data_IF_066762002675
#
_entry.id   IF_066762002675
#
_cell.length_a   1.000
_cell.length_b   1.000
_cell.length_c   1.000
_cell.angle_alpha   90.00
_cell.angle_beta   90.00
_cell.angle_gamma   90.00
#
_symmetry.space_group_name_H-M   'P 1'
#
loop_
_entity.id
_entity.type
_entity.pdbx_description
1 polymer ?
#
# COMPACT_ATOMS: atom_id res chain seq x y z
N UNK A 1 -8.32 -49.21 47.97
CA UNK A 1 -6.96 -49.02 47.97
C UNK A 1 -6.83 -48.28 46.34
N UNK A 2 -6.65 -47.29 46.27
CA UNK A 2 -6.37 -46.02 46.60
C UNK A 2 -7.02 -44.75 45.93
N UNK A 3 -8.36 -43.93 45.97
CA UNK A 3 -8.42 -42.85 46.76
C UNK A 3 -7.99 -41.66 46.52
N UNK A 4 -9.05 -40.68 46.68
CA UNK A 4 -8.57 -38.79 45.62
C UNK A 4 -8.75 -38.65 47.06
N UNK A 5 -8.03 -37.51 46.75
CA UNK A 5 -8.23 -36.17 47.66
C UNK A 5 -7.06 -35.12 47.49
N UNK A 6 -6.76 -34.13 46.50
CA UNK A 6 -6.62 -32.24 47.38
C UNK A 6 -5.47 -31.99 47.12
N UNK A 7 -6.06 -30.42 46.42
CA UNK A 7 -5.62 -28.96 45.86
C UNK A 7 -5.04 -28.81 46.76
N UNK A 8 -3.78 -27.83 46.97
CA UNK A 8 -3.53 -26.99 47.90
C UNK A 8 -3.46 -25.18 47.87
N UNK A 9 -4.22 -24.75 48.76
CA UNK A 9 -4.55 -23.24 48.63
C UNK A 9 -3.21 -22.74 49.00
N UNK A 10 -2.56 -21.67 48.40
CA UNK A 10 -1.81 -20.48 49.04
C UNK A 10 -2.53 -19.19 48.88
N UNK A 11 -2.47 -19.28 50.19
CA UNK A 11 -3.37 -16.96 50.14
C UNK A 11 -1.55 -16.68 49.73
N UNK A 12 -1.98 -15.63 49.07
CA UNK A 12 -0.99 -14.23 48.95
C UNK A 12 -1.48 -12.86 48.96
N UNK A 13 -1.53 -12.36 50.13
CA UNK A 13 -1.99 -10.90 51.34
C UNK A 13 -1.57 -9.83 49.97
N UNK A 14 -2.77 -8.37 49.55
CA UNK A 14 -1.78 -7.85 48.74
C UNK A 14 -1.88 -6.67 50.18
N UNK A 15 -0.99 -6.00 50.48
CA UNK A 15 -0.85 -4.80 51.10
C UNK A 15 -1.15 -3.72 49.85
N UNK A 16 -1.83 -2.75 50.06
CA UNK A 16 -2.26 -1.16 49.94
C UNK A 16 -1.88 -0.66 50.80
N UNK A 17 -0.64 0.16 50.36
CA UNK A 17 -0.25 1.45 50.86
C UNK A 17 -0.51 2.78 50.18
N UNK A 18 -1.66 3.60 50.30
CA UNK A 18 -1.73 4.77 49.78
C UNK A 18 -0.70 5.81 50.27
N UNK A 19 0.25 6.31 49.88
CA UNK A 19 0.89 7.71 49.94
C UNK A 19 0.54 8.72 48.67
N UNK A 20 -0.13 9.97 49.65
CA UNK A 20 -0.27 11.47 48.91
C UNK A 20 0.79 11.86 48.90
N UNK A 21 1.36 11.92 47.70
CA UNK A 21 2.51 13.32 47.71
C UNK A 21 2.07 14.30 46.52
N UNK A 22 2.06 15.11 47.15
CA UNK A 22 1.71 16.90 46.88
C UNK A 22 2.90 16.95 45.05
N UNK A 23 2.70 17.62 44.42
CA UNK A 23 3.79 17.75 44.06
C UNK A 23 3.43 18.91 43.23
N UNK A 24 4.11 20.12 43.02
CA UNK A 24 4.35 21.61 42.59
C UNK A 24 4.18 21.15 40.86
N UNK A 25 3.06 21.51 40.53
CA UNK A 25 3.34 21.74 38.66
C UNK A 25 4.17 22.95 38.13
N UNK A 26 5.75 22.86 38.34
CA UNK A 26 6.42 23.64 37.50
C UNK A 26 6.29 23.69 36.17
N UNK A 27 5.48 23.81 35.51
CA UNK A 27 5.45 24.24 33.64
C UNK A 27 6.15 24.15 33.01
N UNK A 28 6.39 23.08 32.68
CA UNK A 28 7.63 22.77 31.58
C UNK A 28 6.91 23.13 30.05
N UNK A 29 7.42 24.15 29.54
CA UNK A 29 6.92 24.47 28.27
C UNK A 29 7.77 23.50 27.49
N UNK A 30 6.92 22.56 27.00
CA UNK A 30 7.41 21.73 25.91
C UNK A 30 7.91 22.57 24.78
N UNK A 31 8.88 23.00 24.53
CA UNK A 31 9.12 23.49 23.23
C UNK A 31 9.16 22.40 22.27
N UNK A 32 8.01 22.39 21.34
CA UNK A 32 7.75 21.54 19.89
C UNK A 32 8.61 21.50 19.44
N UNK A 33 9.82 20.72 19.33
CA UNK A 33 11.05 20.65 18.75
C UNK A 33 10.47 19.75 17.33
N UNK A 34 10.93 19.90 16.23
CA UNK A 34 9.82 19.78 15.20
C UNK A 34 10.09 18.09 15.00
N UNK A 35 9.64 17.10 14.58
CA UNK A 35 10.30 16.13 14.40
C UNK A 35 10.98 15.75 13.13
N UNK A 36 12.34 14.92 13.82
CA UNK A 36 13.14 14.80 12.61
C UNK A 36 12.67 14.60 11.35
N UNK A 37 11.49 13.37 11.17
CA UNK A 37 10.42 13.87 9.88
C UNK A 37 10.19 14.83 9.06
N UNK A 38 9.65 15.72 10.18
CA UNK A 38 9.16 17.05 9.93
C UNK A 38 10.35 17.63 9.34
N UNK A 39 11.38 18.13 10.11
CA UNK A 39 13.09 18.52 9.32
C UNK A 39 13.21 18.00 8.30
N UNK A 40 13.28 17.08 7.90
CA UNK A 40 13.53 16.13 6.67
C UNK A 40 12.68 16.67 5.33
N UNK A 41 11.46 16.85 5.55
CA UNK A 41 10.38 17.06 4.85
C UNK A 41 10.33 18.45 4.75
N UNK A 42 10.61 19.73 5.49
CA UNK A 42 10.31 21.12 5.57
C UNK A 42 10.17 21.72 4.56
N UNK A 43 10.80 21.71 3.27
CA UNK A 43 11.21 22.01 2.13
C UNK A 43 10.44 21.59 0.93
N UNK A 44 9.65 20.50 1.46
CA UNK A 44 9.02 19.71 0.51
C UNK A 44 7.57 20.28 0.35
N UNK A 45 7.41 20.06 -1.68
CA UNK A 45 5.90 20.68 -1.90
C UNK A 45 4.70 20.03 -1.23
N UNK A 46 4.01 20.70 -1.33
CA UNK A 46 2.61 20.56 -0.33
C UNK A 46 1.43 20.63 -1.54
N UNK A 47 -0.06 19.64 -1.90
CA UNK A 47 -0.78 20.18 -2.35
C UNK A 47 -2.30 20.56 -1.10
N UNK A 48 -1.83 21.06 -0.51
CA UNK A 48 -2.87 21.22 0.41
C UNK A 48 -3.76 22.66 -0.24
N UNK A 49 -4.89 22.65 0.09
CA UNK A 49 -6.17 23.77 -0.50
C UNK A 49 -6.00 23.84 -2.15
N UNK A 50 -5.13 23.31 -2.65
CA UNK A 50 -5.50 23.07 -4.31
C UNK A 50 -6.73 22.48 -4.58
N UNK A 51 -6.76 22.16 -4.46
CA UNK A 51 -8.33 21.53 -4.77
C UNK A 51 -9.52 22.13 -3.77
N UNK A 52 -9.49 22.36 -3.09
CA UNK A 52 -10.59 23.45 -1.71
C UNK A 52 -9.70 22.71 -0.56
N UNK A 53 -10.45 23.07 0.67
CA UNK A 53 -9.81 22.62 2.45
C UNK A 53 -10.90 21.83 2.31
N UNK A 54 -11.80 21.04 1.76
CA UNK A 54 -12.43 19.86 2.00
C UNK A 54 -12.47 18.72 1.31
N UNK A 55 -11.17 18.70 0.07
CA UNK A 55 -10.45 17.91 -0.54
C UNK A 55 -10.04 16.60 -0.14
N UNK A 56 -10.09 15.45 -0.23
CA UNK A 56 -9.94 14.11 0.29
C UNK A 56 -9.44 12.99 -0.41
N UNK A 57 -9.36 13.34 -1.48
CA UNK A 57 -9.14 12.31 -2.78
C UNK A 57 -7.75 13.01 -3.67
N UNK A 58 -6.80 13.91 -3.21
CA UNK A 58 -5.70 14.62 -3.60
C UNK A 58 -5.01 14.40 -5.45
N UNK A 59 -3.97 13.89 -5.25
CA UNK A 59 -3.78 13.88 -6.58
C UNK A 59 -4.13 13.34 -7.58
N UNK A 60 -5.38 11.94 -7.09
CA UNK A 60 -6.55 11.98 -8.06
C UNK A 60 -7.42 12.75 -8.81
N UNK A 61 -7.35 14.10 -8.42
CA UNK A 61 -8.15 14.54 -8.92
C UNK A 61 -7.43 15.75 -10.14
N UNK A 62 -6.35 14.99 -10.40
CA UNK A 62 -5.76 15.47 -11.47
C UNK A 62 -6.23 14.12 -12.94
N UNK A 63 -6.41 13.32 -12.19
CA UNK A 63 -7.45 12.07 -13.17
C UNK A 63 -8.57 12.26 -13.63
N UNK A 64 -8.69 13.39 -14.46
CA UNK A 64 -10.20 13.63 -14.82
C UNK A 64 -10.91 13.16 -16.08
N UNK A 65 -11.89 13.59 -17.06
CA UNK A 65 -12.35 12.95 -17.87
C UNK A 65 -11.16 12.92 -19.24
N UNK A 66 -10.03 13.30 -19.07
CA UNK A 66 -9.49 13.91 -20.08
C UNK A 66 -8.13 13.04 -20.36
N UNK A 67 -7.68 13.05 -18.92
CA UNK A 67 -6.94 11.70 -18.51
C UNK A 67 -7.13 10.16 -18.80
N UNK A 68 -8.78 9.84 -18.04
CA UNK A 68 -9.53 8.85 -18.75
C UNK A 68 -9.10 8.36 -19.88
N UNK A 69 -9.61 9.63 -20.45
CA UNK A 69 -9.84 9.26 -22.41
C UNK A 69 -8.06 9.02 -23.37
N UNK A 70 -7.39 9.84 -22.42
CA UNK A 70 -5.93 9.90 -22.72
C UNK A 70 -5.71 8.23 -22.74
N UNK A 71 -6.04 7.83 -21.40
CA UNK A 71 -5.57 6.07 -21.05
C UNK A 71 -6.59 5.66 -22.15
N UNK A 72 -7.64 5.40 -22.19
CA UNK A 72 -8.15 5.01 -23.01
C UNK A 72 -7.69 4.61 -24.74
N UNK A 73 -7.19 6.00 -25.16
CA UNK A 73 -6.61 5.84 -26.11
C UNK A 73 -5.32 4.79 -26.58
N UNK A 74 -4.50 4.67 -25.55
CA UNK A 74 -3.38 3.74 -25.85
C UNK A 74 -4.07 2.51 -25.83
N UNK A 75 -5.18 1.90 -25.71
CA UNK A 75 -5.69 0.62 -26.27
C UNK A 75 -5.92 0.30 -28.31
N UNK A 76 -4.90 -0.80 -28.01
CA UNK A 76 -4.32 -1.48 -29.34
C UNK A 76 -5.12 -2.61 -29.54
N UNK A 77 -4.87 -3.47 -28.41
CA UNK A 77 -5.16 -4.97 -28.73
C UNK A 77 -6.16 -5.83 -27.77
N UNK A 78 -6.76 -4.54 -26.89
CA UNK A 78 -7.57 -5.26 -26.34
C UNK A 78 -7.00 -6.69 -25.26
N UNK A 79 -5.66 -7.18 -25.13
CA UNK A 79 -5.02 -7.81 -24.26
C UNK A 79 -5.31 -7.24 -22.78
N UNK A 80 -6.01 -8.27 -21.65
CA UNK A 80 -5.88 -7.38 -20.30
C UNK A 80 -5.04 -8.26 -19.59
N UNK A 81 -4.41 -7.43 -18.18
CA UNK A 81 -4.05 -8.12 -17.37
C UNK A 81 -4.81 -7.51 -15.72
N UNK A 82 -4.64 -8.59 -15.13
CA UNK A 82 -4.97 -8.04 -13.76
C UNK A 82 -4.02 -8.48 -13.03
N UNK A 83 -3.35 -6.95 -12.12
CA UNK A 83 -2.40 -7.25 -11.41
C UNK A 83 -2.21 -7.60 -10.29
N UNK A 84 -3.54 -7.93 -9.43
CA UNK A 84 -3.52 -8.52 -8.13
C UNK A 84 -3.34 -9.73 -7.61
N UNK A 85 -2.29 -9.82 -6.67
CA UNK A 85 -1.31 -11.05 -6.38
C UNK A 85 -2.83 -12.56 -5.63
N UNK A 86 -2.38 -13.50 -5.84
CA UNK A 86 -3.37 -14.42 -5.37
C UNK A 86 -3.57 -14.70 -3.76
N UNK A 87 -4.94 -14.07 -3.31
CA UNK A 87 -5.12 -14.22 -1.95
C UNK A 87 -5.34 -15.90 -1.72
N UNK A 88 -4.21 -16.61 -0.83
CA UNK A 88 -4.23 -17.70 -0.54
C UNK A 88 -4.31 -17.93 1.27
N UNK A 89 -5.35 -18.90 1.36
CA UNK A 89 -5.55 -19.09 2.92
C UNK A 89 -4.42 -19.32 3.85
N UNK A 90 -3.75 -18.67 4.93
CA UNK A 90 -2.08 -18.54 5.10
C UNK A 90 -1.01 -18.23 4.84
N UNK A 91 -0.89 -17.79 3.40
CA UNK A 91 -0.26 -17.45 2.54
C UNK A 91 0.11 -16.33 1.93
N UNK A 92 0.96 -15.23 1.68
CA UNK A 92 1.06 -13.85 1.38
C UNK A 92 2.35 -13.26 1.83
N UNK A 93 2.26 -12.01 0.74
CA UNK A 93 3.82 -11.27 1.27
C UNK A 93 2.79 -10.37 2.26
N UNK A 94 2.92 -9.94 3.40
CA UNK A 94 2.40 -8.87 4.35
C UNK A 94 3.81 -8.32 4.79
N UNK A 95 3.87 -6.84 5.69
CA UNK A 95 4.63 -6.20 6.26
C UNK A 95 4.42 -6.99 7.48
N UNK A 96 5.78 -6.90 8.37
CA UNK A 96 5.78 -7.39 9.61
C UNK A 96 4.77 -7.05 10.68
N UNK A 97 3.82 -7.99 11.13
CA UNK A 97 2.56 -7.14 12.28
C UNK A 97 1.29 -7.81 11.54
N UNK A 98 0.94 -7.88 10.58
CA UNK A 98 -0.02 -8.44 9.46
C UNK A 98 0.09 -9.53 9.69
N UNK A 99 -1.26 -10.18 9.40
CA UNK A 99 -1.09 -11.93 8.77
C UNK A 99 -1.67 -12.04 7.05
N UNK A 100 -1.59 -12.96 6.49
CA UNK A 100 -1.78 -13.56 5.47
C UNK A 100 -3.36 -13.08 5.17
N UNK A 101 -4.39 -13.26 4.38
CA UNK A 101 -5.63 -13.40 3.89
C UNK A 101 -5.80 -14.92 4.93
N UNK A 102 -6.90 -14.82 5.36
CA UNK A 102 -7.70 -16.24 5.83
C UNK A 102 -9.06 -16.17 5.34
N UNK A 103 -9.13 -17.12 4.90
CA UNK A 103 -10.45 -17.59 3.84
C UNK A 103 -10.74 -18.90 4.47
N UNK A 104 -12.52 -19.13 4.68
CA UNK A 104 -12.91 -19.27 5.71
C UNK A 104 -14.27 -20.05 4.66
N UNK A 105 -14.72 -21.62 4.46
CA UNK A 105 -15.96 -21.71 4.01
C UNK A 105 -16.98 -21.70 4.94
N UNK A 106 -17.98 -20.55 5.01
CA UNK A 106 -19.47 -21.19 6.07
C UNK A 106 -20.12 -22.06 5.23
N UNK A 107 -20.22 -22.06 4.26
CA UNK A 107 -21.01 -23.28 3.71
C UNK A 107 -20.30 -23.96 2.44
N UNK A 108 -20.21 -25.30 2.24
CA UNK A 108 -19.79 -26.36 1.21
C UNK A 108 -20.75 -27.46 1.15
N UNK A 109 -20.10 -28.56 0.53
CA UNK A 109 -20.45 -29.87 0.05
C UNK A 109 -20.96 -30.70 1.01
N UNK A 110 -20.27 -30.48 2.36
CA UNK A 110 -19.50 -31.05 3.37
C UNK A 110 -21.25 -30.90 4.65
N UNK A 111 -21.57 -29.91 4.03
CA UNK A 111 -22.56 -29.57 5.40
C UNK A 111 -24.02 -30.56 4.65
N UNK A 112 -24.38 -30.98 3.53
CA UNK A 112 -25.28 -31.72 2.95
C UNK A 112 -24.51 -33.00 3.14
N UNK A 113 -23.36 -33.63 2.45
CA UNK A 113 -23.00 -34.79 2.63
C UNK A 113 -23.37 -35.20 4.84
N UNK A 114 -22.83 -34.85 5.26
CA UNK A 114 -22.94 -34.77 6.07
C UNK A 114 -24.46 -34.92 6.96
N UNK A 115 -25.47 -34.24 6.72
CA UNK A 115 -26.52 -33.49 6.73
C UNK A 115 -27.31 -33.13 7.92
N UNK A 116 -26.17 -32.06 8.12
CA UNK A 116 -26.63 -31.13 8.81
C UNK A 116 -27.19 -30.21 8.62
N UNK A 117 -27.56 -29.88 6.92
CA UNK A 117 -28.37 -28.93 6.56
C UNK A 117 -29.42 -29.80 5.35
N UNK A 118 -30.58 -29.38 5.04
CA UNK A 118 -31.52 -29.79 4.16
C UNK A 118 -30.98 -28.88 3.14
N UNK A 119 -31.27 -29.73 1.89
CA UNK A 119 -31.34 -28.33 0.55
C UNK A 119 -32.47 -27.60 0.30
N UNK A 120 -31.85 -26.88 -0.22
CA UNK A 120 -32.92 -25.59 -0.51
C UNK A 120 -34.44 -26.11 -1.19
N UNK A 121 -35.16 -25.81 -1.66
CA UNK A 121 -36.57 -26.24 -2.29
C UNK A 121 -36.28 -26.27 -3.54
N UNK A 122 -36.25 -27.13 -4.34
CA UNK A 122 -36.04 -27.39 -5.62
C UNK A 122 -34.76 -28.47 -6.05
N UNK A 123 -34.02 -28.76 -4.68
CA UNK A 123 -32.55 -29.42 -4.69
C UNK A 123 -31.34 -28.82 -4.57
N UNK A 124 -31.68 -27.45 -4.53
CA UNK A 124 -30.60 -26.34 -4.47
C UNK A 124 -29.47 -26.64 -3.64
N UNK A 125 -28.19 -26.45 -3.96
CA UNK A 125 -26.93 -26.32 -2.99
C UNK A 125 -26.52 -24.85 -3.74
N UNK A 126 -25.62 -24.37 -2.34
CA UNK A 126 -25.13 -23.43 -2.45
C UNK A 126 -23.63 -23.38 -1.54
N UNK A 127 -22.88 -22.73 -1.99
CA UNK A 127 -21.58 -22.68 -0.61
C UNK A 127 -21.46 -20.79 -0.87
N UNK A 128 -20.92 -20.48 0.33
CA UNK A 128 -20.48 -19.35 1.13
C UNK A 128 -19.43 -19.25 1.80
N UNK A 129 -18.78 -18.28 1.72
CA UNK A 129 -17.54 -18.20 2.38
C UNK A 129 -17.31 -16.86 3.23
N UNK A 130 -16.44 -16.99 4.25
CA UNK A 130 -16.06 -15.34 4.69
C UNK A 130 -14.19 -15.20 4.83
N UNK A 131 -13.93 -13.84 4.72
CA UNK A 131 -12.44 -13.97 5.08
C UNK A 131 -12.02 -12.71 6.44
N UNK A 132 -11.46 -13.20 6.74
CA UNK A 132 -10.25 -12.08 7.26
C UNK A 132 -9.16 -11.83 6.70
N UNK A 133 -8.75 -10.79 6.97
CA UNK A 133 -7.82 -9.91 6.41
C UNK A 133 -7.33 -8.94 6.93
N UNK A 134 -6.39 -8.11 6.41
CA UNK A 134 -5.47 -6.62 6.85
C UNK A 134 -6.44 -5.82 5.39
N UNK A 135 -6.96 -4.65 5.83
CA UNK A 135 -7.30 -4.17 4.09
C UNK A 135 -5.64 -3.96 3.29
N UNK A 136 -4.29 -3.65 4.25
CA UNK A 136 -3.52 -3.88 3.57
C UNK A 136 -2.48 -5.13 3.15
N UNK A 137 -3.01 -6.45 3.57
CA UNK A 137 -2.48 -7.84 3.49
C UNK A 137 -2.42 -7.83 1.99
N UNK A 138 -2.47 -7.50 0.75
CA UNK A 138 -2.75 -8.27 -0.75
C UNK A 138 -2.41 -7.19 -1.41
N UNK A 139 -2.69 -7.30 -2.80
CA UNK A 139 -2.25 -5.99 -3.86
C UNK A 139 -3.76 -4.96 -3.10
N UNK A 140 -3.83 -3.76 -2.95
CA UNK A 140 -4.23 -2.48 -2.21
C UNK A 140 -4.01 -1.46 -2.69
N UNK A 141 -5.02 -0.53 -2.50
CA UNK A 141 -4.37 1.36 -2.38
C UNK A 141 -4.59 1.49 -1.05
N UNK A 142 -4.05 2.28 -0.65
CA UNK A 142 -3.59 3.13 0.53
C UNK A 142 -4.77 4.64 0.46
N UNK A 143 -5.33 4.97 1.81
CA UNK A 143 -5.59 6.04 1.72
C UNK A 143 -5.03 7.33 2.29
N UNK A 144 -5.13 8.38 1.85
CA UNK A 144 -4.62 9.51 2.25
C UNK A 144 -4.52 10.05 3.44
N UNK A 145 -5.11 9.36 4.81
CA UNK A 145 -4.94 8.69 5.75
C UNK A 145 -3.72 7.83 6.73
N UNK A 146 -3.60 6.75 5.49
CA UNK A 146 -2.86 6.01 5.85
C UNK A 146 -1.66 5.93 6.55
N UNK A 147 -0.97 7.41 6.11
CA UNK A 147 0.70 7.58 6.93
C UNK A 147 0.57 8.56 6.73
N UNK A 148 0.92 9.31 8.17
CA UNK A 148 1.44 11.04 8.22
C UNK A 148 2.44 10.91 9.11
N UNK A 149 2.88 11.91 9.28
CA UNK A 149 3.50 12.78 10.42
C UNK A 149 3.35 13.89 11.59
N UNK A 150 3.86 14.07 12.23
CA UNK A 150 2.95 15.01 13.09
C UNK A 150 1.74 15.22 13.67
N UNK A 151 1.09 15.91 13.71
CA UNK A 151 -0.39 15.49 14.16
C UNK A 151 -1.72 15.92 13.20
N UNK A 152 -1.15 15.95 11.75
CA UNK A 152 -1.89 16.20 10.71
C UNK A 152 -1.56 15.21 9.61
N UNK A 153 -3.08 15.04 9.04
CA UNK A 153 -2.94 14.39 7.81
C UNK A 153 -2.92 15.12 6.55
N UNK A 154 -2.99 14.40 5.32
CA UNK A 154 -3.11 15.04 3.92
C UNK A 154 -4.60 16.02 4.54
N UNK A 155 -4.31 17.33 3.75
CA UNK A 155 -4.86 18.97 3.35
C UNK A 155 -5.08 19.37 4.71
N UNK A 156 -4.04 18.98 5.70
CA UNK A 156 -3.93 19.66 7.18
C UNK A 156 -5.21 19.80 7.84
N UNK A 157 -5.61 18.39 7.94
CA UNK A 157 -6.28 18.46 9.08
C UNK A 157 -5.94 17.53 9.76
N UNK A 158 -6.32 17.62 11.21
CA UNK A 158 -6.24 16.81 12.33
C UNK A 158 -5.99 15.37 12.39
N UNK A 159 -5.06 14.81 12.46
CA UNK A 159 -4.65 13.50 12.92
C UNK A 159 -5.62 12.84 13.69
N UNK A 160 -6.60 13.56 14.64
CA UNK A 160 -7.81 13.06 15.22
C UNK A 160 -8.86 12.40 14.68
N UNK A 161 -8.66 12.68 13.36
CA UNK A 161 -9.55 12.17 12.26
C UNK A 161 -9.23 10.69 12.17
N UNK A 162 -8.52 10.51 12.78
CA UNK A 162 -8.37 8.47 12.45
C UNK A 162 -8.38 7.70 13.40
N UNK A 163 -8.94 8.23 14.67
CA UNK A 163 -9.44 7.88 16.08
C UNK A 163 -10.99 6.96 15.76
N UNK A 164 -10.76 5.36 15.83
CA UNK A 164 -11.60 4.89 15.79
C UNK A 164 -12.26 4.50 14.37
N UNK A 165 -11.52 4.92 13.50
CA UNK A 165 -11.96 5.25 11.88
C UNK A 165 -11.32 6.15 10.85
N UNK A 166 -11.28 6.25 10.14
CA UNK A 166 -10.78 7.95 9.12
C UNK A 166 -12.10 8.20 9.08
N UNK A 167 -12.60 9.82 9.79
CA UNK A 167 -13.83 10.56 9.65
C UNK A 167 -13.09 10.95 8.25
N UNK A 168 -11.80 11.57 7.77
CA UNK A 168 -11.42 12.23 6.91
C UNK A 168 -10.66 11.66 5.99
N UNK A 169 -10.42 11.77 4.49
CA UNK A 169 -9.66 10.98 3.89
C UNK A 169 -9.29 9.48 4.24
N UNK A 170 -10.58 8.56 4.30
CA UNK A 170 -10.94 7.31 3.95
C UNK A 170 -10.73 6.91 2.74
N UNK A 171 -10.31 5.55 2.48
CA UNK A 171 -10.63 4.52 1.42
C UNK A 171 -12.04 4.86 0.35
N UNK A 172 -12.73 4.69 1.23
CA UNK A 172 -14.24 5.32 0.83
C UNK A 172 -14.63 6.43 -0.37
N UNK A 173 -13.60 7.37 -0.05
CA UNK A 173 -13.30 8.51 -1.26
C UNK A 173 -13.04 8.38 -2.41
N UNK A 174 -11.44 7.66 -2.66
CA UNK A 174 -10.97 6.95 -3.43
C UNK A 174 -11.75 5.83 -4.04
N UNK A 175 -12.46 5.13 -3.58
CA UNK A 175 -13.46 4.29 -3.79
C UNK A 175 -14.46 4.73 -4.77
N UNK A 176 -15.23 5.92 -4.42
CA UNK A 176 -16.17 6.97 -5.30
C UNK A 176 -15.37 7.30 -6.37
N UNK A 177 -14.29 7.66 -6.28
CA UNK A 177 -13.97 9.00 -7.18
C UNK A 177 -13.32 7.50 -8.19
N UNK A 178 -12.98 6.50 -8.30
CA UNK A 178 -12.01 5.26 -8.73
C UNK A 178 -10.89 5.34 -9.58
N UNK A 179 -9.81 4.93 -9.93
CA UNK A 179 -8.69 5.13 -10.85
C UNK A 179 -8.69 5.13 -12.25
N UNK A 180 -8.57 5.93 -12.79
CA UNK A 180 -8.21 5.28 -14.20
C UNK A 180 -7.42 6.40 -14.82
N UNK A 181 -6.93 5.77 -15.75
CA UNK A 181 -5.75 7.07 -16.33
C UNK A 181 -4.82 6.13 -17.67
N UNK A 182 -3.81 7.28 -17.80
CA UNK A 182 -2.79 6.59 -19.03
C UNK A 182 -1.79 5.85 -17.60
N UNK A 183 -1.75 4.37 -17.68
CA UNK A 183 -0.24 3.83 -16.65
C UNK A 183 0.85 3.07 -17.57
N UNK A 184 2.06 3.56 -17.10
CA UNK A 184 3.62 3.58 -17.49
C UNK A 184 4.36 2.68 -16.86
N UNK A 185 4.46 1.72 -17.34
CA UNK A 185 5.12 0.70 -16.80
C UNK A 185 6.73 0.72 -16.39
N UNK A 186 7.53 0.89 -15.44
CA UNK A 186 8.77 1.30 -15.44
C UNK A 186 9.39 -0.34 -15.22
N UNK A 187 10.10 -1.09 -15.78
CA UNK A 187 10.55 -2.10 -15.32
C UNK A 187 12.15 -2.19 -14.70
N UNK A 188 12.21 -1.98 -13.88
CA UNK A 188 13.54 -1.45 -13.13
C UNK A 188 14.55 -2.62 -12.94
N UNK A 189 13.62 -3.39 -12.23
CA UNK A 189 14.23 -5.00 -12.04
C UNK A 189 14.51 -5.44 -13.58
N UNK A 190 13.97 -5.62 -14.38
CA UNK A 190 14.73 -5.57 -15.60
C UNK A 190 16.36 -4.86 -16.34
N UNK A 191 15.81 -3.63 -16.16
CA UNK A 191 17.13 -2.71 -16.09
C UNK A 191 18.62 -3.09 -15.46
N UNK A 192 17.80 -3.02 -14.47
CA UNK A 192 19.08 -3.20 -13.07
C UNK A 192 18.95 -4.61 -12.31
N UNK A 193 18.36 -5.12 -12.43
CA UNK A 193 18.58 -6.67 -11.66
C UNK A 193 19.14 -7.42 -12.45
N UNK A 194 18.85 -8.56 -12.12
CA UNK A 194 19.64 -10.23 -12.23
C UNK A 194 18.81 -10.43 -13.56
N UNK A 195 19.32 -11.81 -13.88
CA UNK A 195 18.63 -12.72 -15.14
C UNK A 195 17.31 -12.87 -15.31
N UNK A 196 16.23 -12.56 -14.36
CA UNK A 196 15.22 -12.67 -14.13
C UNK A 196 14.05 -11.43 -13.71
N UNK A 197 15.38 -10.44 -13.86
CA UNK A 197 14.62 -9.24 -13.98
C UNK A 197 14.53 -8.68 -12.28
N UNK A 198 14.65 -9.52 -10.87
CA UNK A 198 14.68 -8.87 -10.13
C UNK A 198 16.16 -7.99 -9.42
N UNK A 199 15.96 -7.35 -8.40
CA UNK A 199 16.65 -6.12 -8.18
C UNK A 199 17.13 -6.88 -6.28
N UNK A 200 18.55 -6.35 -6.46
CA UNK A 200 18.91 -7.12 -4.88
C UNK A 200 18.35 -6.67 -4.08
N UNK A 201 18.40 -7.36 -3.01
CA UNK A 201 17.44 -6.73 -1.28
C UNK A 201 18.49 -5.12 -1.33
N UNK A 202 18.12 -4.46 -0.30
CA UNK A 202 18.55 -2.92 -0.25
C UNK A 202 18.82 -2.37 -1.22
N UNK A 203 18.45 -2.40 -2.88
CA UNK A 203 18.35 -1.39 -3.74
C UNK A 203 17.64 -0.45 -3.79
N UNK A 204 18.35 0.44 -4.35
CA UNK A 204 17.64 2.14 -3.64
C UNK A 204 17.61 2.44 -5.29
N UNK A 205 16.37 2.32 -5.30
CA UNK A 205 15.36 3.39 -6.65
C UNK A 205 15.71 4.90 -6.69
N UNK A 206 16.44 5.41 -7.16
CA UNK A 206 15.98 6.90 -7.20
C UNK A 206 15.66 7.72 -8.30
N UNK A 207 15.34 8.76 -8.95
CA UNK A 207 14.79 9.21 -9.98
C UNK A 207 15.71 9.00 -11.40
N UNK A 208 17.34 9.03 -11.33
CA UNK A 208 17.77 8.49 -12.52
C UNK A 208 17.28 6.93 -13.10
N UNK A 209 17.72 6.11 -12.03
CA UNK A 209 17.09 4.88 -12.32
C UNK A 209 15.44 5.29 -12.78
N UNK A 210 14.63 5.82 -12.67
CA UNK A 210 13.82 5.69 -13.04
C UNK A 210 13.21 6.23 -14.86
N UNK A 211 13.95 7.41 -14.79
CA UNK A 211 14.40 8.11 -16.55
C UNK A 211 14.85 6.92 -17.12
N UNK A 212 16.57 6.33 -16.98
CA UNK A 212 16.63 5.62 -17.40
C UNK A 212 15.97 4.27 -17.62
N UNK A 213 15.51 3.75 -16.90
CA UNK A 213 14.55 2.49 -17.36
C UNK A 213 13.45 2.92 -18.24
N UNK A 214 12.49 4.39 -18.26
CA UNK A 214 11.95 5.21 -19.40
C UNK A 214 12.81 5.24 -20.57
N UNK A 215 13.84 5.46 -20.62
CA UNK A 215 14.74 6.17 -21.59
C UNK A 215 15.20 4.45 -22.56
N UNK A 216 15.57 3.64 -21.73
CA UNK A 216 15.40 1.71 -22.27
C UNK A 216 14.52 1.41 -22.82
N UNK A 217 13.57 1.57 -22.39
CA UNK A 217 12.11 0.59 -22.46
C UNK A 217 11.29 2.32 -24.15
N UNK A 218 11.76 3.13 -23.93
CA UNK A 218 11.43 3.96 -25.06
C UNK A 218 10.28 4.49 -24.85
N UNK A 219 9.69 5.01 -23.73
CA UNK A 219 8.18 4.99 -22.38
C UNK A 219 8.56 6.58 -22.79
N UNK A 220 7.69 7.57 -22.84
CA UNK A 220 8.10 8.93 -22.47
C UNK A 220 7.02 8.79 -20.82
N UNK A 221 7.47 9.65 -20.28
CA UNK A 221 6.93 9.66 -18.38
C UNK A 221 6.44 10.84 -18.98
N UNK A 222 4.77 11.28 -19.15
CA UNK A 222 4.13 12.58 -19.16
C UNK A 222 3.51 12.89 -17.82
N UNK A 223 3.26 14.05 -18.01
CA UNK A 223 2.15 14.64 -16.76
C UNK A 223 0.73 13.81 -16.29
N UNK A 224 0.47 13.55 -15.31
CA UNK A 224 -0.50 12.93 -14.64
C UNK A 224 -0.41 11.48 -15.52
N UNK A 225 0.19 10.89 -15.25
CA UNK A 225 0.93 9.56 -15.41
C UNK A 225 0.67 8.80 -13.86
N UNK A 226 -0.22 7.67 -14.66
CA UNK A 226 0.10 6.86 -13.54
C UNK A 226 0.95 6.04 -13.36
N UNK A 227 2.25 5.67 -12.31
CA UNK A 227 3.70 5.13 -12.37
C UNK A 227 3.54 3.48 -11.85
N UNK A 228 3.56 2.38 -13.21
CA UNK A 228 3.72 1.17 -12.35
C UNK A 228 5.26 0.60 -12.44
N UNK A 229 5.81 0.48 -11.16
CA UNK A 229 7.01 0.00 -10.74
C UNK A 229 7.22 -1.19 -10.87
N UNK A 230 8.35 -1.78 -11.71
CA UNK A 230 8.36 -3.11 -11.25
C UNK A 230 9.98 -3.37 -10.62
N UNK A 231 9.88 -3.96 -9.48
CA UNK A 231 11.16 -4.02 -8.97
C UNK A 231 11.60 -6.15 -8.87
N UNK A 232 10.48 -6.75 -9.06
CA UNK A 232 10.58 -8.24 -9.17
C UNK A 232 10.52 -8.83 -7.53
N UNK A 233 10.19 -7.84 -6.77
CA UNK A 233 9.64 -8.61 -5.41
C UNK A 233 8.82 -9.43 -5.22
N UNK A 234 7.62 -9.36 -5.74
CA UNK A 234 6.43 -10.45 -5.89
C UNK A 234 7.09 -11.47 -6.16
N UNK A 235 7.47 -10.94 -8.22
CA UNK A 235 8.19 -12.71 -8.31
C UNK A 235 9.68 -13.74 -7.51
N UNK A 236 9.97 -12.71 -6.81
CA UNK A 236 10.92 -13.22 -5.58
C UNK A 236 10.35 -13.92 -4.94
N UNK A 237 9.23 -13.26 -4.02
CA UNK A 237 8.49 -14.07 -3.14
C UNK A 237 7.84 -15.14 -3.23
N UNK A 238 7.26 -15.59 -4.32
CA UNK A 238 6.58 -16.98 -4.94
C UNK A 238 7.37 -17.76 -5.42
N UNK A 239 8.97 -17.26 -5.80
CA UNK A 239 9.51 -18.37 -5.93
C UNK A 239 10.97 -19.18 -5.00
N UNK A 240 10.20 -20.56 -5.01
CA UNK A 240 11.03 -21.07 -3.65
C UNK A 240 12.35 -21.42 -4.09
N UNK A 241 12.99 -21.17 -4.98
CA UNK A 241 14.23 -21.73 -5.09
C UNK A 241 15.25 -19.78 -4.77
N UNK A 242 14.23 -19.15 -4.60
CA UNK A 242 15.20 -18.01 -4.17
C UNK A 242 15.40 -17.66 -2.88
N UNK A 243 16.49 -17.97 -2.55
CA UNK A 243 16.78 -17.90 -0.76
C UNK A 243 17.87 -16.60 -0.72
N UNK A 244 17.75 -15.37 -1.51
CA UNK A 244 18.48 -14.22 -1.12
C UNK A 244 17.60 -13.53 0.33
N UNK A 245 18.44 -12.65 1.12
CA UNK A 245 17.65 -12.53 2.88
C UNK A 245 17.01 -10.77 2.07
N UNK A 246 15.78 -11.00 1.37
CA UNK A 246 14.62 -10.73 1.30
C UNK A 246 13.51 -10.60 2.14
N UNK A 247 13.15 -9.52 2.85
CA UNK A 247 11.90 -9.02 3.65
C UNK A 247 11.84 -7.68 3.50
N UNK A 248 10.95 -7.15 4.49
CA UNK A 248 10.02 -6.50 4.67
C UNK A 248 11.31 -4.44 4.48
N UNK A 249 11.83 -5.21 5.11
CA UNK A 249 12.98 -3.99 5.35
C UNK A 249 14.10 -3.79 4.68
N UNK A 250 14.60 -5.02 3.97
CA UNK A 250 15.66 -5.06 3.50
C UNK A 250 15.12 -5.53 1.69
N UNK A 251 13.46 -4.93 1.41
CA UNK A 251 13.07 -5.19 0.08
C UNK A 251 13.49 -3.97 -0.72
N UNK A 252 14.14 -4.32 -2.04
CA UNK A 252 14.11 -2.93 -3.09
C UNK A 252 13.00 -1.80 -3.20
N UNK A 253 13.25 -1.04 -3.13
CA UNK A 253 12.29 0.09 -3.67
C UNK A 253 12.18 1.67 -3.63
N UNK A 254 11.91 2.69 -4.25
CA UNK A 254 12.37 3.95 -4.12
C UNK A 254 13.11 4.28 -2.98
N UNK A 255 13.66 5.32 -2.93
CA UNK A 255 14.59 5.99 -2.13
C UNK A 255 14.29 7.70 -1.83
N UNK A 256 14.31 8.03 -0.44
CA UNK A 256 14.07 9.32 -0.64
C UNK A 256 15.04 10.62 -1.16
N UNK A 257 14.44 11.62 -2.17
CA UNK A 257 15.52 12.42 -2.71
C UNK A 257 14.57 13.73 -2.69
N UNK A 258 14.81 14.87 -2.15
CA UNK A 258 14.31 15.97 -2.47
C UNK A 258 13.92 16.20 -4.24
N UNK A 259 14.81 15.81 -5.17
CA UNK A 259 14.66 15.55 -6.32
C UNK A 259 13.57 14.66 -6.90
N UNK A 260 13.37 13.66 -6.22
CA UNK A 260 12.28 12.62 -6.55
C UNK A 260 11.20 13.32 -6.51
N UNK A 261 11.04 14.03 -5.03
CA UNK A 261 9.68 14.69 -4.29
C UNK A 261 8.95 16.08 -5.33
N UNK A 262 10.05 16.45 -5.65
CA UNK A 262 9.83 17.74 -6.23
C UNK A 262 9.55 17.55 -8.01
N UNK A 263 10.35 16.23 -8.57
CA UNK A 263 9.91 15.90 -10.37
C UNK A 263 8.39 15.40 -9.57
N UNK A 264 7.82 14.26 -8.93
CA UNK A 264 6.73 14.17 -8.58
C UNK A 264 5.58 15.02 -8.82
N UNK A 265 5.69 15.89 -7.63
CA UNK A 265 5.02 16.96 -7.91
C UNK A 265 4.98 17.84 -9.66
N UNK A 266 6.09 18.18 -9.94
CA UNK A 266 6.23 18.64 -11.14
C UNK A 266 5.03 18.23 -12.41
N UNK A 267 5.54 16.59 -12.04
CA UNK A 267 4.65 15.82 -13.09
C UNK A 267 3.25 15.52 -12.87
N UNK A 268 2.59 15.91 -11.38
CA UNK A 268 1.29 15.90 -11.46
C UNK A 268 1.34 14.09 -11.08
N UNK A 269 2.06 13.88 -10.37
CA UNK A 269 1.58 12.35 -10.77
C UNK A 269 0.71 11.97 -9.67
N UNK A 270 -0.33 11.37 -9.83
CA UNK A 270 -1.68 11.45 -9.43
C UNK A 270 -1.40 9.62 -8.39
N UNK A 271 -1.06 8.79 -8.53
CA UNK A 271 -0.77 7.09 -8.74
C UNK A 271 0.82 6.91 -8.66
N UNK A 272 1.07 5.94 -7.50
CA UNK A 272 2.49 5.52 -7.85
C UNK A 272 2.03 4.01 -7.29
N UNK A 273 2.19 3.00 -8.31
CA UNK A 273 2.12 1.42 -7.87
C UNK A 273 3.34 0.65 -7.75
N UNK A 274 3.07 -0.40 -6.77
CA UNK A 274 4.86 -1.23 -7.35
C UNK A 274 4.47 -2.56 -6.67
N UNK A 275 5.63 -3.56 -7.35
CA UNK A 275 5.26 -5.26 -6.71
C UNK A 275 6.21 -5.03 -5.63
N UNK A 276 6.31 -4.09 -4.71
CA UNK A 276 6.94 -4.42 -3.38
C UNK A 276 5.27 -4.34 -2.05
N UNK A 277 6.10 -4.12 -1.50
CA UNK A 277 5.51 -4.55 0.27
C UNK A 277 5.28 -2.81 0.45
N UNK A 278 5.89 -1.88 0.18
CA UNK A 278 6.21 -0.28 0.71
C UNK A 278 6.05 0.91 -0.68
N UNK A 279 6.03 0.55 -1.78
CA UNK A 279 6.58 1.46 -2.52
C UNK A 279 7.97 2.04 -2.55
N UNK A 280 8.62 2.47 -1.74
CA UNK A 280 10.04 2.62 -1.03
C UNK A 280 10.47 1.57 -0.26
N UNK A 281 11.97 1.71 -0.04
CA UNK A 281 12.73 0.91 0.46
C UNK A 281 12.20 1.47 1.98
N UNK A 282 11.54 0.58 2.98
CA UNK A 282 11.29 0.93 3.89
C UNK A 282 12.02 1.42 4.65
N UNK A 283 13.42 1.23 5.19
CA UNK A 283 14.17 1.41 5.86
C UNK A 283 15.63 2.39 5.44
N UNK A 284 15.69 3.41 5.78
CA UNK A 284 16.73 3.96 4.96
C UNK A 284 17.83 5.25 6.05
N UNK A 285 18.90 5.41 5.97
CA UNK A 285 19.62 6.33 6.50
C UNK A 285 19.65 7.65 5.43
N UNK A 286 19.36 8.92 6.22
CA UNK A 286 19.38 9.94 5.27
C UNK A 286 20.36 10.95 6.31
N UNK A 287 21.46 11.70 5.55
CA UNK A 287 21.82 12.42 6.66
C UNK A 287 22.48 11.88 8.16
N UNK A 288 22.77 10.31 7.69
CA UNK A 288 23.14 10.27 9.14
C UNK A 288 22.27 9.79 10.30
N UNK A 289 21.13 10.12 9.55
CA UNK A 289 19.36 9.36 10.83
C UNK A 289 18.36 8.43 10.17
N UNK A 290 18.35 7.64 11.02
CA UNK A 290 17.42 6.51 10.60
C UNK A 290 15.81 7.16 10.24
N UNK A 291 15.58 6.49 9.13
CA UNK A 291 14.19 7.19 9.14
C UNK A 291 13.25 5.79 8.46
N UNK A 292 12.08 5.91 8.39
CA UNK A 292 10.48 4.67 8.10
C UNK A 292 10.02 5.22 7.20
N UNK A 293 9.59 4.65 6.31
CA UNK A 293 9.15 5.48 5.03
C UNK A 293 9.09 6.78 4.76
N UNK A 294 10.18 7.71 4.97
CA UNK A 294 10.30 8.92 4.59
C UNK A 294 9.01 9.49 3.17
N UNK A 295 9.13 8.19 2.31
CA UNK A 295 8.17 9.27 0.70
C UNK A 295 6.83 9.04 1.10
N UNK A 296 6.29 7.94 2.22
CA UNK A 296 4.66 7.36 2.47
C UNK A 296 4.50 8.66 3.06
N UNK A 297 5.34 9.55 4.28
CA UNK A 297 5.13 10.98 4.36
C UNK A 297 4.84 12.14 3.62
N UNK A 298 5.69 11.85 2.79
CA UNK A 298 5.88 13.18 1.53
C UNK A 298 5.02 12.73 0.35
N UNK A 299 4.28 11.65 -0.28
CA UNK A 299 3.48 11.07 -1.18
C UNK A 299 2.01 11.28 -0.55
N UNK A 300 1.79 10.48 0.74
CA UNK A 300 0.45 10.47 0.94
C UNK A 300 0.10 12.17 1.82
N UNK A 301 0.88 12.06 2.79
CA UNK A 301 0.27 13.43 3.34
C UNK A 301 0.04 14.83 2.91
N UNK A 302 1.40 15.05 2.37
CA UNK A 302 2.14 16.33 1.57
C UNK A 302 1.35 16.65 0.54
N UNK A 303 1.83 15.56 -0.55
CA UNK A 303 1.60 15.61 -1.47
C UNK A 303 -0.10 15.26 -2.53
N UNK A 304 -0.86 14.61 -1.76
CA UNK A 304 -1.88 13.86 -1.78
C UNK A 304 -1.98 12.19 -3.04
N UNK A 305 -0.39 12.11 -3.00
CA UNK A 305 -0.36 11.19 -4.27
C UNK A 305 -0.79 9.79 -3.67
N UNK A 306 -1.56 8.87 -4.15
CA UNK A 306 -2.47 7.42 -3.74
C UNK A 306 -1.08 6.71 -4.09
N UNK A 307 -1.10 6.16 -3.35
CA UNK A 307 -0.08 4.73 -3.01
C UNK A 307 -0.59 3.11 -3.21
N UNK A 308 -0.06 2.30 -4.11
CA UNK A 308 -0.62 1.54 -4.42
C UNK A 308 0.00 -0.07 -4.35
N UNK A 309 0.39 -0.96 -3.55
CA UNK A 309 1.10 -1.85 -3.28
C UNK A 309 1.12 -3.33 -3.55
N UNK A 310 1.48 -4.01 -3.46
CA UNK A 310 2.39 -5.67 -3.96
C UNK A 310 1.22 -6.38 -5.33
N UNK A 311 1.68 -5.27 -6.08
CA UNK A 311 1.37 -5.46 -7.55
C UNK A 311 2.22 -6.93 -8.14
N UNK A 312 1.02 -7.51 -8.83
CA UNK A 312 1.43 -8.82 -9.47
C UNK A 312 2.03 -8.33 -11.38
N UNK A 313 3.43 -7.62 -11.54
CA UNK A 313 3.69 -7.47 -13.19
C UNK A 313 4.23 -8.00 -13.86
N UNK A 314 4.87 -9.08 -13.08
CA UNK A 314 5.27 -9.95 -14.14
C UNK A 314 5.33 -10.12 -15.38
N UNK A 315 3.76 -11.09 -15.50
CA UNK A 315 3.20 -11.11 -17.33
C UNK A 315 3.53 -9.85 -17.94
N UNK A 316 2.84 -8.87 -17.53
CA UNK A 316 2.51 -7.53 -17.84
C UNK A 316 3.56 -7.16 -18.55
N UNK A 317 4.78 -7.16 -17.58
CA UNK A 317 6.64 -6.87 -18.53
C UNK A 317 6.47 -7.76 -19.59
N UNK A 318 6.76 -8.88 -19.20
CA UNK A 318 6.92 -9.81 -20.58
C UNK A 318 6.24 -9.31 -21.42
N UNK A 319 4.96 -9.55 -21.31
CA UNK A 319 4.03 -9.17 -23.29
C UNK A 319 4.86 -7.48 -23.35
N UNK A 320 5.06 -6.43 -22.60
CA UNK A 320 6.03 -5.70 -22.92
C UNK A 320 6.85 -5.41 -23.40
N UNK A 321 7.85 -6.47 -22.94
CA UNK A 321 9.08 -6.54 -23.79
C UNK A 321 8.66 -7.33 -24.73
N UNK A 322 8.07 -8.23 -25.27
CA UNK A 322 7.84 -8.95 -26.43
C UNK A 322 7.40 -7.83 -27.59
N UNK A 323 6.65 -6.63 -27.02
CA UNK A 323 5.60 -5.65 -27.96
C UNK A 323 6.45 -4.19 -28.16
N UNK A 324 7.14 -4.36 -27.27
CA UNK A 324 8.01 -3.05 -26.77
C UNK A 324 6.52 -1.76 -26.34
N UNK A 325 5.60 -2.15 -25.55
CA UNK A 325 4.25 -1.19 -25.42
C UNK A 325 4.68 -1.14 -23.63
N UNK A 326 4.51 0.33 -23.20
CA UNK A 326 5.44 0.22 -21.88
C UNK A 326 4.06 1.28 -21.61
N UNK A 327 2.95 1.63 -22.01
CA UNK A 327 2.12 2.47 -21.68
C UNK A 327 0.52 1.93 -22.14
N UNK A 328 -0.23 1.90 -20.97
CA UNK A 328 -1.43 1.43 -20.96
C UNK A 328 -2.79 1.78 -20.61
N UNK A 329 -3.90 1.27 -21.23
CA UNK A 329 -5.29 1.84 -20.24
C UNK A 329 -4.69 1.28 -18.65
N UNK A 330 -4.67 2.18 -17.70
CA UNK A 330 -5.23 1.39 -16.47
C UNK A 330 -6.41 1.83 -15.46
N UNK A 331 -6.98 1.12 -15.13
CA UNK A 331 -8.27 1.15 -13.98
C UNK A 331 -7.95 0.13 -12.39
N UNK A 332 -8.55 1.11 -11.35
CA UNK A 332 -8.28 0.46 -10.67
C UNK A 332 -9.76 1.11 -9.51
N UNK A 333 -10.29 -0.07 -8.35
CA UNK A 333 -11.44 0.55 -8.02
C UNK A 333 -11.16 0.01 -6.61
N UNK A 334 -10.70 0.39 -5.77
CA UNK A 334 -10.77 0.04 -4.24
C UNK A 334 -11.90 0.02 -3.60
N UNK A 335 -12.39 -1.10 -2.84
CA UNK A 335 -13.32 -1.31 -1.84
C UNK A 335 -14.05 -0.05 -0.97
N UNK A 336 -14.97 -0.05 -1.34
CA UNK A 336 -15.71 1.44 -0.41
C UNK A 336 -15.85 0.98 1.37
N UNK A 337 -14.74 0.90 1.79
CA UNK A 337 -14.83 0.48 3.16
C UNK A 337 -14.82 2.12 3.94
N UNK A 338 -15.79 2.15 4.65
CA UNK A 338 -15.92 3.39 5.32
C UNK A 338 -15.34 3.67 6.87
N UNK A 339 -14.18 4.63 6.48
CA UNK A 339 -13.50 4.75 7.73
C UNK A 339 -11.92 4.02 7.78
N UNK A 340 -12.11 3.14 6.32
CA UNK A 340 -10.75 2.51 6.20
C UNK A 340 -10.17 3.36 5.85
N UNK A 341 -8.75 2.76 6.14
CA UNK A 341 -7.46 3.22 5.97
C UNK A 341 -6.51 2.54 4.32
N UNK A 342 -7.25 1.86 3.56
CA UNK A 342 -6.86 1.26 2.79
C UNK A 342 -7.74 0.26 1.90
N UNK A 343 -7.61 -0.25 1.28
CA UNK A 343 -8.55 -1.68 0.53
C UNK A 343 -8.17 -2.39 -0.29
N UNK A 344 -8.07 -4.01 -0.55
CA UNK A 344 -7.68 -4.45 -1.71
C UNK A 344 -8.29 -4.15 -2.89
N UNK A 345 -7.48 -4.44 -4.14
CA UNK A 345 -8.39 -3.46 -5.36
C UNK A 345 -7.53 -5.04 -5.78
N UNK A 346 -8.72 -4.71 -7.63
CA UNK A 346 -7.98 -6.08 -8.34
C UNK A 346 -7.49 -4.89 -9.50
N UNK A 347 -6.37 -4.80 -10.03
CA UNK A 347 -6.17 -3.80 -11.00
C UNK A 347 -6.29 -4.58 -11.88
N UNK A 348 -6.82 -3.77 -13.16
CA UNK A 348 -6.89 -3.80 -14.78
C UNK A 348 -5.96 -3.04 -15.69
N UNK A 349 -5.05 -3.70 -16.14
CA UNK A 349 -4.71 -2.77 -17.50
C UNK A 349 -4.73 -3.79 -18.90
N UNK A 350 -5.45 -2.05 -19.95
CA UNK A 350 -5.78 -3.11 -21.52
C UNK A 350 -4.88 -2.66 -21.86
N UNK A 351 -4.20 -3.52 -23.37
CA UNK A 351 -3.18 -2.91 -24.07
C UNK A 351 -4.07 -2.80 -25.13
#
# INVERSE_FOLDING_TARGET
MFDIANASKRKMTASILLMAGLSLLAGISVADNASSMEALQKEAPKNWGKWGEEDQVGALNYLDNAQVLRGVATIKTGERFTLQIPMTHGFGPVFPGRVPVQHFMSQDQSVYSSGKIDRLSGGMKYSDDAVFMYLQGTTHVDALGHAWYNNEVYNGKSADTTIHGHDFVDIGEIGEKAIAGRGVLLDVGKLLGDKNGRLAPNTCINLPDLKKTAESQKVTIEKRDILLIRTGSMGRFYDKTDHDNWNALTEPGLCYSKDLVNWLDEMEIPVITSDNLAIEKAAQTINGESFIIPLHGALIRDLGIVLSEIYWLDELAASSAKDGRYSFFFSAAPLKMKGGTGSPVNPIVIK
#
